data_IF_676900686308
#
_entry.id   IF_676900686308
#
_cell.length_a   1.000
_cell.length_b   1.000
_cell.length_c   1.000
_cell.angle_alpha   90.00
_cell.angle_beta   90.00
_cell.angle_gamma   90.00
#
_symmetry.space_group_name_H-M   'P 1'
#
loop_
_entity.id
_entity.type
_entity.pdbx_description
1 polymer ?
#
# COMPACT_ATOMS: atom_id res chain seq x y z
N UNK A 1 13.60 -14.36 -6.53
CA UNK A 1 12.60 -14.63 -7.54
C UNK A 1 11.74 -13.72 -7.28
N UNK A 2 11.49 -12.95 -8.51
CA UNK A 2 10.15 -12.04 -8.05
C UNK A 2 8.90 -12.64 -7.92
N UNK A 3 8.33 -11.67 -6.70
CA UNK A 3 7.01 -12.08 -6.23
C UNK A 3 5.82 -12.04 -7.78
N UNK A 4 5.15 -12.82 -7.90
CA UNK A 4 3.75 -12.71 -8.95
C UNK A 4 3.38 -10.60 -8.98
N UNK A 5 3.45 -10.68 -10.02
CA UNK A 5 2.27 -8.77 -10.00
C UNK A 5 1.10 -9.29 -10.40
N UNK A 6 0.51 -8.36 -9.72
CA UNK A 6 -1.04 -8.57 -9.74
C UNK A 6 -1.22 -6.87 -10.40
N UNK A 7 -2.12 -7.49 -11.66
CA UNK A 7 -2.70 -6.09 -12.24
C UNK A 7 -3.70 -5.75 -11.84
N UNK A 8 -3.91 -4.02 -12.24
CA UNK A 8 -4.86 -3.12 -11.34
C UNK A 8 -4.93 -2.18 -12.58
N UNK A 9 -6.47 -2.38 -13.46
CA UNK A 9 -6.93 -1.21 -13.86
C UNK A 9 -7.40 -0.64 -12.97
N UNK A 10 -6.44 0.84 -12.70
CA UNK A 10 -7.13 2.48 -12.04
C UNK A 10 -7.21 3.19 -12.93
N UNK A 11 -8.12 4.22 -12.62
CA UNK A 11 -8.58 5.76 -12.87
C UNK A 11 -7.44 6.48 -11.68
N UNK A 12 -6.50 7.62 -11.97
CA UNK A 12 -6.30 8.09 -10.85
C UNK A 12 -6.68 10.03 -11.39
N UNK A 13 -7.33 10.91 -10.38
CA UNK A 13 -7.22 12.29 -10.38
C UNK A 13 -6.35 12.78 -11.04
N UNK A 14 -6.72 13.91 -11.94
CA UNK A 14 -5.81 14.49 -12.16
C UNK A 14 -4.14 15.19 -11.36
N UNK A 15 -4.67 15.67 -10.74
CA UNK A 15 -3.31 15.97 -9.81
C UNK A 15 -2.56 14.63 -9.47
N UNK A 16 -2.99 13.64 -9.18
CA UNK A 16 -2.31 12.48 -9.35
C UNK A 16 -1.09 12.24 -10.56
N UNK A 17 -2.20 12.44 -11.64
CA UNK A 17 -1.75 12.31 -12.94
C UNK A 17 -0.43 13.43 -13.06
N UNK A 18 -0.60 14.13 -13.21
CA UNK A 18 0.18 15.39 -13.14
C UNK A 18 1.46 15.11 -11.78
N UNK A 19 1.79 14.88 -10.93
CA UNK A 19 2.68 13.93 -10.10
C UNK A 19 3.74 12.89 -10.76
N UNK A 20 2.85 12.21 -10.85
CA UNK A 20 3.19 10.56 -11.57
C UNK A 20 4.39 11.30 -13.37
N UNK A 21 3.46 12.23 -14.12
CA UNK A 21 4.21 12.33 -14.66
C UNK A 21 5.73 13.62 -14.73
N UNK A 22 5.30 14.12 -14.00
CA UNK A 22 6.99 15.19 -13.49
C UNK A 22 7.84 14.49 -13.03
N UNK A 23 7.46 13.05 -12.20
CA UNK A 23 8.26 12.09 -11.62
C UNK A 23 9.16 11.16 -13.31
N UNK A 24 8.14 10.83 -13.52
CA UNK A 24 8.81 10.63 -14.76
C UNK A 24 9.99 10.70 -15.96
N UNK A 25 9.27 12.08 -16.06
CA UNK A 25 10.43 13.23 -16.69
C UNK A 25 11.64 13.82 -15.77
N UNK A 26 11.45 13.49 -14.76
CA UNK A 26 12.81 14.02 -14.09
C UNK A 26 13.75 13.04 -13.83
N UNK A 27 12.96 11.82 -13.41
CA UNK A 27 14.07 10.17 -13.56
C UNK A 27 13.70 9.55 -14.66
N UNK A 28 13.49 9.63 -15.63
CA UNK A 28 13.49 8.72 -16.61
C UNK A 28 12.81 7.02 -16.47
N UNK A 29 12.07 6.93 -15.18
CA UNK A 29 10.80 5.83 -14.71
C UNK A 29 9.89 5.79 -15.54
N UNK A 30 9.31 4.34 -15.51
CA UNK A 30 8.18 4.30 -16.27
C UNK A 30 7.14 4.40 -15.27
N UNK A 31 6.19 5.19 -15.96
CA UNK A 31 4.45 5.59 -14.86
C UNK A 31 4.55 3.97 -14.50
N UNK A 32 4.78 3.01 -14.72
CA UNK A 32 3.98 1.92 -13.90
C UNK A 32 5.02 1.06 -13.03
N UNK A 33 5.99 1.33 -13.08
CA UNK A 33 7.43 1.59 -11.89
C UNK A 33 7.12 2.81 -11.06
N UNK A 34 7.07 3.43 -11.22
CA UNK A 34 6.92 4.85 -10.01
C UNK A 34 5.57 4.19 -9.38
N UNK A 35 4.41 4.00 -9.75
CA UNK A 35 2.91 3.88 -9.57
C UNK A 35 2.87 1.97 -8.46
N UNK A 36 3.92 1.40 -8.89
CA UNK A 36 4.27 0.52 -8.38
C UNK A 36 5.02 0.50 -6.94
N UNK A 37 6.21 1.72 -7.28
CA UNK A 37 6.64 1.66 -5.55
C UNK A 37 5.76 2.20 -5.24
N UNK A 38 5.15 3.35 -5.44
CA UNK A 38 4.38 4.01 -4.38
C UNK A 38 2.99 3.04 -3.63
N UNK A 39 2.64 2.50 -4.20
CA UNK A 39 1.60 0.99 -3.69
C UNK A 39 2.68 0.70 -2.82
N UNK A 40 3.49 -0.01 -3.37
CA UNK A 40 4.43 -0.97 -2.52
C UNK A 40 4.59 -0.21 -1.06
N UNK A 41 5.57 0.83 -1.10
CA UNK A 41 5.90 1.51 0.00
C UNK A 41 5.17 2.21 0.85
N UNK A 42 3.45 2.35 0.00
CA UNK A 42 2.40 2.46 1.39
C UNK A 42 1.76 1.34 1.85
N UNK A 43 1.67 0.26 1.32
CA UNK A 43 1.14 -0.79 1.53
C UNK A 43 2.27 -1.74 2.64
N UNK A 44 3.86 -1.15 2.68
CA UNK A 44 4.75 -1.60 3.81
C UNK A 44 4.32 -0.37 4.86
N UNK A 45 4.11 0.41 4.68
CA UNK A 45 3.87 1.78 5.73
C UNK A 45 2.38 1.08 6.78
N UNK A 46 1.18 0.82 5.79
CA UNK A 46 0.21 0.15 6.21
C UNK A 46 0.85 -1.07 7.04
N UNK A 47 0.88 -2.70 6.84
CA UNK A 47 1.23 -3.05 7.59
C UNK A 47 1.90 -3.16 8.93
N UNK A 48 3.15 -2.15 8.80
CA UNK A 48 4.00 -1.74 9.46
C UNK A 48 2.76 -0.99 10.57
N UNK A 49 2.07 -0.65 10.48
CA UNK A 49 1.11 0.49 11.56
C UNK A 49 0.29 -0.88 12.06
N UNK A 50 -0.02 -1.60 11.08
CA UNK A 50 -1.39 -2.77 12.23
C UNK A 50 -0.33 -3.84 12.77
N UNK A 51 0.58 -4.44 12.30
CA UNK A 51 1.44 -4.74 13.40
C UNK A 51 1.62 -4.08 14.54
N UNK A 52 1.98 -2.91 14.85
CA UNK A 52 2.32 -2.15 15.89
C UNK A 52 1.25 -2.26 16.54
N UNK A 53 0.03 -2.14 15.81
CA UNK A 53 -1.28 -1.98 16.46
C UNK A 53 -1.93 -2.80 17.25
N UNK A 54 -1.67 -4.08 16.45
CA UNK A 54 -2.18 -5.55 17.15
C UNK A 54 -0.81 -6.11 18.19
N UNK A 55 0.52 -5.76 18.40
CA UNK A 55 1.34 -4.94 19.03
C UNK A 55 0.54 -4.74 20.68
N UNK A 56 0.39 -3.62 20.49
CA UNK A 56 -0.29 -2.84 21.44
C UNK A 56 -1.39 -3.14 21.58
N UNK A 57 -2.41 -3.53 21.58
CA UNK A 57 -3.77 -4.38 21.57
C UNK A 57 -3.44 -5.31 22.16
N UNK A 58 -2.48 -6.50 21.92
CA UNK A 58 -2.16 -7.56 22.75
C UNK A 58 -1.55 -7.39 23.97
N UNK A 59 -0.75 -6.21 24.50
CA UNK A 59 0.06 -5.32 25.75
C UNK A 59 -1.35 -5.40 26.12
N UNK A 60 -1.96 -4.52 25.58
CA UNK A 60 -3.22 -4.15 26.80
C UNK A 60 -4.56 -5.05 27.00
N UNK A 61 -4.48 -6.63 26.41
CA UNK A 61 -4.90 -7.73 26.89
C UNK A 61 -6.02 -8.00 25.90
N UNK A 62 -6.39 -6.60 24.92
CA UNK A 62 -7.48 -6.70 24.11
C UNK A 62 -7.54 -7.88 22.98
N UNK A 63 -7.20 -8.81 22.97
CA UNK A 63 -7.05 -9.91 22.32
C UNK A 63 -8.51 -10.52 21.51
N UNK A 64 -8.83 -9.89 20.21
CA UNK A 64 -9.80 -9.90 19.62
C UNK A 64 -9.61 -11.07 18.90
N UNK A 65 -10.36 -12.56 18.71
CA UNK A 65 -10.67 -13.31 17.26
C UNK A 65 -11.77 -12.34 16.69
N UNK A 66 -11.56 -11.57 15.54
CA UNK A 66 -12.31 -11.05 14.26
C UNK A 66 -12.79 -12.09 13.50
N UNK A 67 -13.49 -13.36 13.92
CA UNK A 67 -14.30 -14.29 13.58
C UNK A 67 -15.50 -14.28 13.80
N UNK A 68 -15.55 -13.71 15.12
CA UNK A 68 -16.98 -14.00 15.70
C UNK A 68 -18.27 -12.72 15.45
N UNK A 69 -18.45 -12.19 14.06
CA UNK A 69 -19.12 -10.98 13.40
C UNK A 69 -19.76 -11.23 12.48
N UNK A 70 -19.48 -12.46 12.00
CA UNK A 70 -20.20 -12.85 10.18
C UNK A 70 -21.39 -13.65 10.69
N UNK A 71 -22.43 -13.96 10.77
CA UNK A 71 -23.67 -14.71 11.18
C UNK A 71 -24.62 -13.82 10.26
#
# INVERSE_FOLDING_TARGET
>A
MTAPLKDLRAKVTAETWCVIEARHRVTGEQHAEIVRGILHDWALAEMRKATVMQGLLKAEGIGGNVREGLK
#
